data_IF_626423589542
#
_entry.id   IF_626423589542
#
_cell.length_a   1.000
_cell.length_b   1.000
_cell.length_c   1.000
_cell.angle_alpha   90.00
_cell.angle_beta   90.00
_cell.angle_gamma   90.00
#
_symmetry.space_group_name_H-M   'P 1'
#
loop_
_entity.id
_entity.type
_entity.pdbx_description
1 polymer ?
#
# COMPACT_ATOMS: atom_id res chain seq x y z
N UNK A 1 6.42 10.14 -24.19
CA UNK A 1 5.96 11.41 -24.79
C UNK A 1 5.98 11.63 -26.44
N UNK A 2 4.74 11.75 -27.20
CA UNK A 2 4.61 11.65 -28.53
C UNK A 2 5.41 13.00 -29.07
N UNK A 3 6.58 13.16 -29.65
CA UNK A 3 7.62 14.44 -30.30
C UNK A 3 7.07 14.98 -30.82
N UNK A 4 5.74 14.89 -31.96
CA UNK A 4 4.94 15.98 -32.67
C UNK A 4 3.78 16.29 -32.07
N UNK A 5 2.85 15.49 -31.13
CA UNK A 5 1.87 16.17 -30.41
C UNK A 5 1.83 16.54 -28.55
N UNK A 6 2.94 16.42 -28.59
CA UNK A 6 3.36 16.29 -26.79
C UNK A 6 2.75 15.09 -26.29
N UNK A 7 1.70 14.31 -26.54
CA UNK A 7 1.18 13.50 -25.76
C UNK A 7 2.18 12.30 -24.65
N UNK A 8 1.94 12.67 -23.13
CA UNK A 8 2.30 11.65 -22.46
C UNK A 8 1.39 10.44 -21.88
N UNK A 9 2.04 9.14 -22.15
CA UNK A 9 1.01 8.13 -21.89
C UNK A 9 1.79 7.60 -20.86
N UNK A 10 1.19 6.32 -20.38
CA UNK A 10 2.00 5.69 -19.39
C UNK A 10 2.75 4.35 -20.12
N UNK A 11 3.51 3.68 -20.14
CA UNK A 11 4.32 2.84 -20.79
C UNK A 11 4.65 1.63 -19.79
N UNK A 12 4.54 1.92 -18.89
CA UNK A 12 4.78 0.28 -18.43
C UNK A 12 3.80 -0.11 -16.45
N UNK A 13 4.18 -0.23 -15.46
CA UNK A 13 3.39 -1.04 -14.55
C UNK A 13 3.51 0.68 -13.89
N UNK A 14 2.04 1.46 -13.16
CA UNK A 14 2.21 2.52 -12.04
C UNK A 14 1.80 2.01 -10.64
N UNK A 15 2.36 1.72 -9.63
CA UNK A 15 2.54 1.02 -7.84
C UNK A 15 2.43 2.47 -7.28
N UNK A 16 1.38 2.44 -6.73
CA UNK A 16 1.21 3.43 -5.44
C UNK A 16 2.26 3.17 -4.15
N UNK A 17 2.32 2.00 -3.94
CA UNK A 17 3.14 1.22 -3.07
C UNK A 17 4.71 1.33 -2.96
N UNK A 18 5.40 1.41 -4.48
CA UNK A 18 6.11 1.99 -5.10
C UNK A 18 6.83 3.61 -4.95
N UNK A 19 5.87 4.26 -5.88
CA UNK A 19 6.02 5.56 -5.84
C UNK A 19 4.66 6.38 -6.15
N UNK A 20 4.32 7.19 -4.79
CA UNK A 20 2.91 8.10 -5.08
C UNK A 20 3.04 9.06 -5.86
N UNK A 21 4.45 9.34 -6.60
CA UNK A 21 4.52 10.80 -7.64
C UNK A 21 5.77 10.35 -8.20
N UNK A 22 5.21 10.88 -9.65
CA UNK A 22 6.21 11.51 -10.56
C UNK A 22 6.68 12.84 -10.93
N UNK A 23 7.57 13.10 -11.57
CA UNK A 23 8.38 14.63 -11.52
C UNK A 23 8.83 14.38 -13.36
N UNK A 24 8.44 15.00 -14.16
CA UNK A 24 8.81 14.56 -15.12
C UNK A 24 9.20 15.61 -15.88
N UNK A 25 10.55 16.57 -15.99
CA UNK A 25 10.59 17.49 -17.13
C UNK A 25 10.54 17.31 -18.14
N UNK A 26 10.00 18.45 -19.04
CA UNK A 26 9.86 18.85 -20.36
C UNK A 26 10.78 19.05 -21.09
N UNK A 27 10.91 19.30 -22.16
CA UNK A 27 11.42 20.35 -23.04
C UNK A 27 10.92 20.19 -24.66
N UNK A 28 10.51 21.11 -24.82
CA UNK A 28 10.28 21.88 -26.15
C UNK A 28 11.30 22.34 -27.17
N UNK A 29 11.64 22.04 -27.77
CA UNK A 29 13.23 22.78 -29.16
C UNK A 29 11.87 23.02 -30.19
N UNK A 30 12.05 24.42 -30.84
CA UNK A 30 11.85 24.94 -32.28
C UNK A 30 12.79 24.30 -32.92
N UNK A 31 12.35 24.16 -34.31
CA UNK A 31 13.15 23.48 -35.95
C UNK A 31 13.58 25.30 -36.72
N UNK A 32 14.01 26.67 -35.76
CA UNK A 32 14.58 27.31 -36.22
C UNK A 32 16.27 27.34 -36.24
N UNK A 33 16.16 28.02 -37.51
CA UNK A 33 18.42 27.76 -37.29
C UNK A 33 19.12 28.19 -36.44
N UNK A 34 18.71 28.94 -35.15
CA UNK A 34 19.01 28.93 -33.85
C UNK A 34 17.88 28.55 -32.96
N UNK A 35 17.27 26.92 -32.47
CA UNK A 35 16.75 26.64 -31.92
C UNK A 35 16.73 27.20 -30.81
N UNK A 36 15.27 27.71 -30.36
CA UNK A 36 14.93 27.83 -28.77
C UNK A 36 14.29 27.08 -28.43
N UNK A 37 14.46 26.78 -26.69
CA UNK A 37 14.17 25.36 -26.32
C UNK A 37 13.18 26.08 -24.97
N UNK A 38 11.95 25.68 -24.48
CA UNK A 38 11.20 25.65 -23.71
C UNK A 38 10.97 24.72 -22.62
N UNK A 39 10.96 25.18 -21.39
CA UNK A 39 10.86 23.91 -20.63
C UNK A 39 9.39 23.59 -19.46
N UNK A 40 9.18 22.64 -18.89
CA UNK A 40 8.01 22.81 -18.07
C UNK A 40 8.52 21.63 -16.96
N UNK A 41 7.55 21.20 -16.03
CA UNK A 41 7.61 19.85 -15.20
C UNK A 41 6.02 19.69 -14.78
N UNK A 42 6.08 18.38 -15.57
CA UNK A 42 4.60 17.81 -15.36
C UNK A 42 5.01 16.84 -13.79
N UNK A 43 4.03 17.07 -12.99
CA UNK A 43 4.04 15.76 -11.87
C UNK A 43 2.72 15.30 -12.06
N UNK A 44 3.19 13.87 -11.78
CA UNK A 44 1.95 13.09 -12.00
C UNK A 44 1.63 12.71 -10.52
N UNK A 45 0.71 12.71 -9.69
CA UNK A 45 0.12 11.81 -8.59
C UNK A 45 -0.46 10.43 -8.66
N UNK A 46 0.22 9.89 -8.17
CA UNK A 46 -0.51 7.48 -8.54
C UNK A 46 -1.44 7.79 -7.19
N UNK A 47 -2.68 7.25 -7.57
CA UNK A 47 -4.19 7.34 -6.82
C UNK A 47 -4.26 5.93 -6.30
N UNK A 48 -3.65 5.83 -5.15
CA UNK A 48 -4.00 4.52 -4.57
C UNK A 48 -5.04 3.65 -4.85
N UNK A 49 -5.02 2.05 -4.92
CA UNK A 49 -5.76 1.39 -5.22
C UNK A 49 -5.90 0.27 -4.17
N UNK A 50 -7.06 -0.25 -3.93
CA UNK A 50 -6.95 -1.73 -2.87
C UNK A 50 -6.61 -2.81 -3.63
N UNK A 51 -5.39 -3.11 -3.70
CA UNK A 51 -4.96 -4.33 -4.57
C UNK A 51 -3.61 -5.19 -3.39
N UNK A 52 -3.27 -4.68 -2.60
CA UNK A 52 -2.94 -5.42 -1.85
C UNK A 52 -3.62 -6.31 -0.22
N UNK A 53 -3.88 -7.61 -0.47
CA UNK A 53 -4.50 -8.03 0.86
C UNK A 53 -4.26 -8.02 1.72
N UNK A 54 -4.76 -8.19 3.35
CA UNK A 54 -4.19 -8.01 4.53
C UNK A 54 -3.16 -9.47 4.53
N UNK A 55 -1.88 -9.59 5.55
CA UNK A 55 -1.12 -10.20 5.72
C UNK A 55 -1.18 -10.49 7.00
N UNK A 56 -1.28 -11.76 7.76
CA UNK A 56 -1.92 -11.68 8.91
C UNK A 56 -0.40 -12.75 9.52
N UNK A 57 0.57 -12.93 10.65
CA UNK A 57 1.59 -13.17 10.65
C UNK A 57 1.27 -13.50 12.96
N UNK A 58 1.56 -14.54 12.86
CA UNK A 58 1.52 -14.88 14.43
C UNK A 58 3.15 -14.57 14.59
N UNK A 59 3.09 -13.60 15.75
CA UNK A 59 4.26 -13.09 16.62
C UNK A 59 4.45 -14.23 17.51
N UNK A 60 3.44 -14.84 18.55
CA UNK A 60 4.02 -15.73 19.31
C UNK A 60 2.79 -17.16 19.76
N UNK A 61 3.39 -18.12 19.79
CA UNK A 61 2.29 -19.34 19.52
C UNK A 61 2.77 -19.76 20.93
N UNK A 62 1.57 -19.99 22.06
CA UNK A 62 2.32 -21.03 23.28
C UNK A 62 0.88 -22.26 23.12
N UNK A 63 1.58 -23.46 22.60
CA UNK A 63 0.94 -24.78 22.51
C UNK A 63 1.92 -25.82 22.69
N UNK A 64 1.17 -26.86 23.56
CA UNK A 64 -0.18 -26.88 23.89
C UNK A 64 -0.40 -25.84 24.87
N UNK A 65 -1.34 -25.65 25.22
CA UNK A 65 -2.29 -25.02 26.14
C UNK A 65 -3.14 -25.73 27.74
N UNK A 66 -2.59 -25.40 28.67
CA UNK A 66 -3.22 -26.45 29.59
C UNK A 66 -5.07 -26.42 29.91
N UNK A 67 -5.11 -27.09 30.19
CA UNK A 67 -6.47 -27.70 30.80
C UNK A 67 -7.36 -27.00 31.59
N UNK A 68 -6.37 -26.43 32.53
CA UNK A 68 -6.42 -25.91 33.72
C UNK A 68 -6.16 -24.07 33.94
N UNK A 69 -5.93 -23.82 32.53
CA UNK A 69 -5.47 -22.74 32.13
C UNK A 69 -6.65 -21.30 32.33
N UNK A 70 -6.27 -20.12 33.23
CA UNK A 70 -6.83 -19.37 33.15
C UNK A 70 -7.75 -18.48 32.58
N UNK A 71 -8.97 -17.89 32.44
CA UNK A 71 -9.16 -16.86 31.58
C UNK A 71 -8.76 -15.73 31.49
N UNK A 72 -8.44 -15.19 30.08
CA UNK A 72 -7.26 -14.17 29.60
C UNK A 72 -5.30 -14.62 29.73
N UNK A 73 -5.48 -16.04 29.47
CA UNK A 73 -4.41 -16.52 29.35
C UNK A 73 -3.75 -16.36 27.99
N UNK A 74 -3.03 -15.49 27.31
CA UNK A 74 -2.26 -15.13 25.79
C UNK A 74 -2.34 -16.72 25.21
N UNK A 75 -3.03 -17.06 24.31
CA UNK A 75 -2.48 -18.36 23.87
C UNK A 75 -1.24 -17.96 22.38
N UNK A 76 -1.91 -16.23 21.60
CA UNK A 76 -0.79 -16.50 20.57
C UNK A 76 -1.26 -14.68 20.48
N UNK A 77 -0.10 -13.71 19.95
CA UNK A 77 0.07 -12.65 19.49
C UNK A 77 -0.46 -12.77 17.88
N UNK A 78 -1.01 -12.33 17.34
CA UNK A 78 -1.87 -11.92 15.81
C UNK A 78 -0.88 -10.31 15.50
N UNK A 79 -0.58 -10.46 14.41
CA UNK A 79 -0.10 -9.02 14.13
C UNK A 79 -0.68 -9.15 12.17
N UNK A 80 -1.41 -7.78 12.29
CA UNK A 80 -2.11 -7.79 10.69
C UNK A 80 -1.43 -6.50 9.92
N UNK A 81 -0.97 -6.67 8.77
CA UNK A 81 -0.35 -5.68 8.57
C UNK A 81 -1.52 -5.31 6.94
N UNK A 82 -1.43 -4.10 6.28
CA UNK A 82 -1.82 -3.85 4.81
C UNK A 82 -1.16 -3.15 4.20
N UNK A 83 -0.45 -3.24 2.87
CA UNK A 83 0.48 -1.97 2.43
C UNK A 83 -0.37 -1.20 1.99
N UNK A 84 -1.74 -1.05 1.39
CA UNK A 84 -2.47 0.04 0.33
C UNK A 84 -2.68 0.69 1.89
N UNK A 85 -2.67 2.30 1.50
CA UNK A 85 -3.03 3.89 1.77
C UNK A 85 -4.72 3.72 2.39
N UNK A 86 -4.59 4.44 3.54
CA UNK A 86 -6.00 4.78 4.50
C UNK A 86 -6.68 4.29 4.41
N UNK A 87 -8.18 4.21 3.91
CA UNK A 87 -9.43 3.16 4.09
C UNK A 87 -9.29 1.80 3.27
N UNK A 88 -8.06 2.00 2.46
CA UNK A 88 -7.60 0.64 1.67
C UNK A 88 -6.96 -0.06 2.33
N UNK A 89 -6.00 0.17 3.46
CA UNK A 89 -5.34 -1.14 4.37
C UNK A 89 -5.61 -0.35 5.46
N UNK A 90 -7.06 0.06 5.90
CA UNK A 90 -7.87 -0.86 7.15
C UNK A 90 -8.18 -1.90 7.29
N UNK A 91 -7.90 -2.53 8.25
CA UNK A 91 -7.61 -4.05 8.85
C UNK A 91 -8.80 -4.47 9.29
N UNK A 92 -9.94 -5.00 9.59
CA UNK A 92 -10.76 -5.51 10.63
C UNK A 92 -11.06 -7.04 10.73
N UNK A 93 -10.57 -7.17 12.32
CA UNK A 93 -10.25 -8.66 12.70
C UNK A 93 -11.41 -9.16 13.49
N UNK A 94 -11.76 -10.27 13.05
CA UNK A 94 -13.15 -11.24 13.62
C UNK A 94 -12.54 -13.02 13.93
N UNK A 95 -13.16 -13.39 15.00
CA UNK A 95 -13.33 -14.91 15.77
C UNK A 95 -14.34 -15.67 14.66
N UNK A 96 -13.91 -17.07 14.39
CA UNK A 96 -15.74 -17.36 13.95
C UNK A 96 -16.15 -17.51 15.31
N UNK A 97 -17.84 -17.38 15.23
CA UNK A 97 -18.88 -17.81 16.47
C UNK A 97 -18.25 -18.87 16.97
N UNK A 98 -18.69 -19.27 18.28
CA UNK A 98 -18.77 -20.35 18.85
C UNK A 98 -17.83 -21.21 19.77
N UNK A 99 -16.36 -20.34 19.20
CA UNK A 99 -15.32 -20.21 20.55
C UNK A 99 -14.95 -19.94 21.85
N UNK A 100 -14.16 -20.68 22.98
CA UNK A 100 -14.03 -20.47 24.27
C UNK A 100 -13.13 -19.27 24.09
N UNK A 101 -12.85 -18.64 22.71
CA UNK A 101 -11.88 -17.85 22.71
C UNK A 101 -12.02 -16.20 22.47
N UNK A 102 -11.29 -15.47 22.77
CA UNK A 102 -11.48 -14.15 22.67
C UNK A 102 -10.36 -13.10 21.72
N UNK A 103 -10.47 -12.55 20.78
CA UNK A 103 -9.58 -11.24 20.19
C UNK A 103 -9.80 -10.33 21.15
N UNK A 104 -8.58 -10.16 21.30
CA UNK A 104 -8.59 -8.78 21.96
C UNK A 104 -7.32 -7.90 21.43
N UNK A 105 -7.38 -6.36 20.50
CA UNK A 105 -6.99 -5.21 20.44
C UNK A 105 -6.02 -5.00 21.24
N UNK A 106 -4.42 -4.93 21.03
CA UNK A 106 -3.31 -4.42 21.70
C UNK A 106 -2.69 -3.02 21.70
N UNK A 107 -3.64 -2.75 20.04
CA UNK A 107 -3.56 -1.76 19.69
C UNK A 107 -4.22 -0.20 20.58
N UNK A 108 -3.57 0.47 20.98
CA UNK A 108 -4.43 1.29 21.40
C UNK A 108 -4.83 2.82 21.03
#
# INVERSE_FOLDING_TARGET
>A
MDPLSGAITVIGHMDFEESRAHKIPVEAVDKGFLPLAGHCTVLVEVVDANDNAPQLTLTSLSLPISEDAQPGTVITLISVFDRDFGVNGQVTCSLTPHVPFKLVSTFK
#
